data_IF_795516122133
#
_entry.id   IF_795516122133
#
_cell.length_a   1.000
_cell.length_b   1.000
_cell.length_c   1.000
_cell.angle_alpha   90.00
_cell.angle_beta   90.00
_cell.angle_gamma   90.00
#
_symmetry.space_group_name_H-M   'P 1'
#
loop_
_entity.id
_entity.type
_entity.pdbx_description
1 polymer ?
#
# COMPACT_ATOMS: atom_id res chain seq x y z
N UNK A 1 -4.11 15.59 16.50
CA UNK A 1 -3.95 17.01 15.90
C UNK A 1 -4.14 16.22 14.01
N UNK A 2 -5.52 16.34 13.81
CA UNK A 2 -5.06 15.58 12.59
C UNK A 2 -4.94 16.38 11.45
N UNK A 3 -4.13 16.36 10.44
CA UNK A 3 -3.53 16.74 9.38
C UNK A 3 -4.66 16.77 8.61
N UNK A 4 -5.30 17.60 8.07
CA UNK A 4 -6.35 17.37 6.99
C UNK A 4 -5.51 17.54 5.98
N UNK A 5 -5.94 16.82 4.98
CA UNK A 5 -5.67 16.00 3.34
C UNK A 5 -5.08 17.95 2.85
N UNK A 6 -5.99 18.62 3.30
CA UNK A 6 -6.17 20.04 2.51
C UNK A 6 -5.04 21.21 2.85
N UNK A 7 -4.26 20.58 3.97
CA UNK A 7 -2.44 20.53 4.54
C UNK A 7 -1.44 20.17 3.82
N UNK A 8 -1.49 19.37 2.76
CA UNK A 8 -0.80 18.73 2.17
C UNK A 8 -0.65 19.26 1.19
N UNK A 9 -1.48 19.73 0.64
CA UNK A 9 -1.49 20.11 -0.64
C UNK A 9 -3.03 21.39 -0.91
N UNK A 10 -1.57 22.68 -0.81
CA UNK A 10 -2.61 23.80 -1.27
C UNK A 10 -3.50 24.09 -2.95
N UNK A 11 -4.25 24.00 -2.53
CA UNK A 11 -5.44 23.97 -3.56
C UNK A 11 -4.96 24.30 -5.14
N UNK A 12 -3.96 25.25 -5.31
CA UNK A 12 -3.17 25.95 -6.34
C UNK A 12 -2.32 24.55 -6.97
N UNK A 13 -1.60 23.33 -5.78
CA UNK A 13 -0.75 22.77 -6.18
C UNK A 13 -1.25 21.78 -7.38
N UNK A 14 -2.38 21.61 -7.10
CA UNK A 14 -3.07 20.60 -8.05
C UNK A 14 -3.11 20.86 -10.00
N UNK A 15 -2.73 22.22 -10.18
CA UNK A 15 -2.51 22.65 -11.23
C UNK A 15 -0.69 22.81 -11.89
N UNK A 16 0.37 22.79 -10.95
CA UNK A 16 1.66 22.68 -11.37
C UNK A 16 2.39 21.60 -10.98
N UNK A 17 1.75 20.30 -10.44
CA UNK A 17 1.89 18.82 -10.47
C UNK A 17 2.15 18.34 -12.21
N UNK A 18 2.94 17.96 -12.41
CA UNK A 18 2.85 17.10 -13.78
C UNK A 18 1.78 16.26 -14.03
N UNK A 19 1.17 16.41 -15.41
CA UNK A 19 -0.14 15.73 -15.66
C UNK A 19 -0.06 13.87 -15.03
N UNK A 20 1.08 13.50 -15.28
CA UNK A 20 1.56 12.03 -14.68
C UNK A 20 1.32 12.41 -13.21
N UNK A 21 2.21 13.12 -12.41
CA UNK A 21 1.97 12.74 -10.80
C UNK A 21 0.38 12.73 -10.31
N UNK A 22 -0.40 13.67 -11.09
CA UNK A 22 -2.07 13.83 -10.70
C UNK A 22 -2.70 12.45 -11.24
N UNK A 23 -2.17 11.80 -12.24
CA UNK A 23 -2.72 10.96 -13.03
C UNK A 23 -2.27 9.75 -11.61
N UNK A 24 -1.41 9.26 -11.22
CA UNK A 24 -1.30 8.34 -10.54
C UNK A 24 -1.78 8.81 -9.26
N UNK A 25 -1.75 9.85 -8.34
CA UNK A 25 -2.40 10.19 -7.39
C UNK A 25 -4.09 9.80 -7.37
N UNK A 26 -4.81 10.23 -8.83
CA UNK A 26 -5.80 9.92 -8.85
C UNK A 26 -6.09 8.51 -9.04
N UNK A 27 -5.53 7.69 -9.22
CA UNK A 27 -5.58 6.32 -9.58
C UNK A 27 -5.65 5.78 -8.36
N UNK A 28 -4.49 5.96 -7.14
CA UNK A 28 -4.32 5.15 -6.04
C UNK A 28 -5.70 6.14 -4.98
N UNK A 29 -6.06 7.15 -5.01
CA UNK A 29 -7.25 7.93 -4.96
C UNK A 29 -8.37 7.08 -4.51
N UNK A 30 -8.59 6.37 -6.26
CA UNK A 30 -9.67 5.77 -6.77
C UNK A 30 -9.24 4.47 -6.15
N UNK A 31 -8.09 3.63 -6.20
CA UNK A 31 -8.02 2.67 -5.58
C UNK A 31 -8.47 2.37 -3.91
N UNK A 32 -7.66 3.58 -3.11
CA UNK A 32 -8.14 3.20 -1.77
C UNK A 32 -9.68 3.52 -1.39
N UNK A 33 -10.55 4.49 -2.16
CA UNK A 33 -11.88 4.70 -2.70
C UNK A 33 -12.40 2.90 -2.59
N UNK A 34 -12.10 2.20 -3.80
CA UNK A 34 -12.69 0.63 -3.73
C UNK A 34 -12.06 -0.05 -2.54
N UNK A 35 -10.86 -0.13 -2.34
CA UNK A 35 -10.41 -0.89 -1.25
C UNK A 35 -11.41 -0.29 -0.21
N UNK A 36 -11.91 0.74 0.38
CA UNK A 36 -12.72 1.24 1.10
C UNK A 36 -14.11 0.50 1.14
N UNK A 37 -14.39 0.71 -0.11
CA UNK A 37 -15.97 0.09 -0.48
C UNK A 37 -16.26 -1.45 0.18
N UNK A 38 -15.47 -2.43 -0.55
CA UNK A 38 -14.83 -3.58 -0.16
C UNK A 38 -14.69 -4.01 1.12
N UNK A 39 -13.76 -3.24 1.94
CA UNK A 39 -13.96 -3.11 3.87
C UNK A 39 -15.19 -2.79 4.25
N UNK A 40 -16.77 -1.70 3.77
CA UNK A 40 -17.68 -1.45 4.11
C UNK A 40 -18.13 -2.69 4.19
N UNK A 41 -18.23 -3.41 2.50
CA UNK A 41 -19.24 -4.64 2.69
C UNK A 41 -18.92 -5.96 3.17
N UNK A 42 -17.61 -5.32 3.30
CA UNK A 42 -17.12 -7.22 4.59
C UNK A 42 -17.53 -7.05 5.87
N UNK A 43 -17.32 -5.37 6.22
CA UNK A 43 -18.07 -5.01 7.43
C UNK A 43 -19.39 -5.40 7.87
N UNK A 44 -20.20 -4.90 7.10
CA UNK A 44 -21.42 -5.01 6.79
C UNK A 44 -22.08 -6.61 6.68
N UNK A 45 -21.35 -7.78 6.21
CA UNK A 45 -21.73 -8.47 6.01
C UNK A 45 -21.04 -9.47 7.80
N UNK A 46 -20.33 -8.89 8.30
CA UNK A 46 -19.75 -9.27 9.48
C UNK A 46 -20.73 -9.05 10.40
N UNK A 47 -21.13 -7.98 10.44
CA UNK A 47 -21.99 -7.48 11.62
C UNK A 47 -23.85 -8.21 11.75
N UNK A 48 -24.13 -8.81 9.96
CA UNK A 48 -25.08 -9.41 9.73
C UNK A 48 -25.09 -10.77 10.30
N UNK A 49 -23.48 -11.31 10.34
CA UNK A 49 -23.36 -13.08 10.78
C UNK A 49 -23.35 -12.75 12.47
N UNK A 50 -23.01 -11.71 12.93
CA UNK A 50 -22.98 -11.72 14.74
C UNK A 50 -24.34 -11.77 14.50
N UNK A 51 -25.46 -10.58 13.69
CA UNK A 51 -26.81 -10.46 14.39
C UNK A 51 -27.37 -11.98 14.29
N UNK A 52 -27.04 -12.77 13.38
CA UNK A 52 -27.67 -13.74 12.87
C UNK A 52 -27.21 -14.95 14.30
N UNK A 53 -26.10 -15.14 14.86
CA UNK A 53 -25.18 -15.77 15.92
C UNK A 53 -26.11 -15.67 16.79
N UNK A 54 -26.21 -14.23 17.15
CA UNK A 54 -26.94 -13.62 18.75
C UNK A 54 -28.98 -13.59 18.72
N UNK A 55 -29.42 -14.12 17.78
CA UNK A 55 -30.41 -14.21 17.00
C UNK A 55 -30.76 -15.66 17.56
N UNK A 56 -29.65 -16.57 17.21
CA UNK A 56 -29.61 -17.89 17.43
C UNK A 56 -29.31 -18.15 18.86
N UNK A 57 -28.44 -17.45 19.35
CA UNK A 57 -28.09 -17.85 21.06
C UNK A 57 -29.49 -17.63 21.76
N UNK A 58 -30.32 -16.69 21.91
CA UNK A 58 -31.63 -16.25 22.38
C UNK A 58 -32.47 -17.33 21.87
N UNK A 59 -32.48 -18.04 20.96
CA UNK A 59 -33.65 -19.18 20.35
C UNK A 59 -33.33 -20.28 20.21
N UNK A 60 -33.72 -21.18 21.12
CA UNK A 60 -33.60 -22.59 21.34
C UNK A 60 -33.84 -23.65 19.58
N UNK A 61 -34.16 -22.94 18.80
CA UNK A 61 -34.40 -23.77 18.06
C UNK A 61 -33.03 -23.02 16.77
N UNK A 62 -32.27 -23.60 16.73
CA UNK A 62 -31.22 -23.52 15.37
C UNK A 62 -31.74 -23.92 14.14
N UNK A 63 -32.14 -23.21 13.42
CA UNK A 63 -32.46 -24.08 11.45
C UNK A 63 -31.24 -23.39 10.70
N UNK A 64 -31.32 -24.73 10.29
CA UNK A 64 -30.07 -25.11 9.06
C UNK A 64 -30.19 -23.94 8.01
N UNK A 65 -31.41 -23.15 7.75
CA UNK A 65 -31.14 -22.26 6.49
C UNK A 65 -30.53 -20.94 7.11
N UNK A 66 -30.53 -20.63 8.63
CA UNK A 66 -30.16 -19.74 8.88
C UNK A 66 -28.47 -19.50 9.67
N UNK A 67 -27.89 -21.03 9.57
CA UNK A 67 -26.56 -21.28 9.56
C UNK A 67 -26.00 -21.24 8.25
N UNK A 68 -26.39 -21.68 7.45
CA UNK A 68 -26.27 -21.74 5.96
C UNK A 68 -26.41 -20.63 4.86
N UNK A 69 -27.11 -19.24 6.16
CA UNK A 69 -27.24 -18.19 5.31
C UNK A 69 -25.99 -17.16 6.35
N UNK A 70 -25.57 -17.71 7.35
CA UNK A 70 -24.04 -17.04 7.91
C UNK A 70 -23.28 -17.83 7.21
N UNK A 71 -22.95 -19.08 6.77
CA UNK A 71 -21.99 -19.42 5.67
C UNK A 71 -21.52 -18.64 4.74
N UNK A 72 -22.65 -18.40 4.23
CA UNK A 72 -22.97 -17.84 2.82
C UNK A 72 -22.06 -15.65 2.77
N UNK A 73 -22.85 -15.60 4.08
CA UNK A 73 -22.65 -14.36 4.54
C UNK A 73 -20.74 -13.99 4.79
N UNK A 74 -20.84 -15.42 5.77
CA UNK A 74 -19.20 -15.29 5.76
C UNK A 74 -18.01 -15.25 4.57
N UNK A 75 -18.62 -15.55 3.55
CA UNK A 75 -17.86 -16.16 2.07
C UNK A 75 -17.65 -14.59 1.43
N UNK A 76 -18.71 -14.04 1.57
CA UNK A 76 -18.83 -13.06 0.76
C UNK A 76 -17.91 -11.72 1.47
N UNK A 77 -17.92 -11.86 2.87
CA UNK A 77 -16.81 -10.85 3.68
C UNK A 77 -15.65 -11.55 3.42
N UNK A 78 -15.42 -12.64 3.31
CA UNK A 78 -14.04 -13.05 3.00
C UNK A 78 -13.69 -12.47 1.35
N UNK A 79 -14.64 -12.77 0.34
CA UNK A 79 -14.52 -12.23 -0.94
C UNK A 79 -13.82 -10.59 -0.80
N UNK A 80 -14.65 -9.96 0.02
CA UNK A 80 -14.67 -8.52 -0.17
C UNK A 80 -13.33 -7.91 1.05
N UNK A 81 -12.86 -8.79 1.80
CA UNK A 81 -11.63 -8.56 2.37
C UNK A 81 -10.51 -8.54 1.66
N UNK A 82 -10.57 -9.92 0.81
CA UNK A 82 -9.38 -10.64 -0.14
C UNK A 82 -9.60 -9.44 -1.51
N UNK A 83 -10.33 -9.05 -2.12
CA UNK A 83 -10.98 -7.61 -3.08
C UNK A 83 -9.74 -6.55 -2.45
N UNK A 84 -10.33 -6.15 -1.17
CA UNK A 84 -9.31 -4.93 -0.81
C UNK A 84 -7.98 -5.22 -0.31
N UNK A 85 -7.85 -6.26 -0.15
CA UNK A 85 -5.91 -6.69 0.24
C UNK A 85 -5.43 -6.55 -1.69
N UNK A 86 -6.40 -7.14 -2.81
CA UNK A 86 -5.70 -7.27 -3.88
C UNK A 86 -5.53 -5.57 -4.36
N UNK A 87 -6.50 -5.18 -4.34
CA UNK A 87 -6.18 -3.46 -4.67
C UNK A 87 -5.61 -2.57 -4.11
N UNK A 88 -5.41 -2.68 -2.31
CA UNK A 88 -4.25 -1.97 -1.67
C UNK A 88 -2.73 -2.55 -2.02
N UNK A 89 -2.77 -3.98 -2.48
CA UNK A 89 -1.13 -4.26 -2.64
C UNK A 89 -0.57 -3.72 -4.34
N UNK A 90 -1.53 -3.54 -5.15
CA UNK A 90 -1.28 -2.34 -6.66
C UNK A 90 -1.30 -1.17 -6.47
N UNK A 91 -1.76 -1.04 -5.58
CA UNK A 91 -1.69 1.13 -5.07
C UNK A 91 -0.47 1.26 -4.15
N UNK A 92 -0.68 0.15 -3.56
CA UNK A 92 1.38 0.49 -2.81
C UNK A 92 2.23 -0.35 -3.64
N UNK A 93 2.12 -1.36 -4.48
CA UNK A 93 3.80 -1.39 -5.41
C UNK A 93 3.77 -0.43 -6.16
N UNK A 94 3.38 0.66 -7.14
CA UNK A 94 3.18 1.67 -7.74
C UNK A 94 3.48 2.42 -7.02
N UNK A 95 3.06 3.13 -5.70
CA UNK A 95 3.85 3.85 -4.51
C UNK A 95 5.13 3.39 -4.38
N UNK A 96 5.29 2.31 -3.74
CA UNK A 96 7.15 2.00 -3.72
C UNK A 96 8.06 2.26 -4.75
N UNK A 97 7.62 1.86 -5.84
CA UNK A 97 8.29 1.48 -6.87
C UNK A 97 8.89 2.84 -7.67
N UNK A 98 7.48 3.81 -7.53
CA UNK A 98 7.86 4.97 -7.82
C UNK A 98 8.76 5.74 -7.28
N UNK A 99 8.48 5.99 -5.72
CA UNK A 99 9.13 6.23 -4.21
C UNK A 99 10.92 5.88 -4.19
N UNK A 100 10.64 4.74 -4.70
CA UNK A 100 12.05 3.95 -4.90
C UNK A 100 13.05 4.50 -6.12
N UNK A 101 12.90 5.19 -6.97
CA UNK A 101 12.85 5.75 -7.96
C UNK A 101 13.36 7.47 -8.19
N UNK A 102 12.02 7.76 -7.33
CA UNK A 102 12.55 9.43 -7.16
C UNK A 102 13.41 9.50 -6.12
N UNK A 103 13.84 8.65 -4.69
CA UNK A 103 14.98 8.52 -3.73
C UNK A 103 15.93 8.13 -4.58
N UNK A 104 16.48 7.29 -5.36
CA UNK A 104 18.07 7.25 -6.15
C UNK A 104 18.03 8.33 -7.07
N UNK A 105 17.01 8.69 -7.58
CA UNK A 105 17.26 10.58 -8.45
C UNK A 105 17.89 11.23 -7.47
N UNK A 106 17.01 11.44 -6.36
CA UNK A 106 17.66 12.73 -5.52
C UNK A 106 18.90 11.89 -5.02
N UNK A 107 19.41 10.37 -4.63
CA UNK A 107 20.61 10.21 -3.66
C UNK A 107 21.42 10.75 -5.22
N UNK A 108 21.60 10.36 -6.30
CA UNK A 108 21.96 10.76 -7.00
C UNK A 108 22.57 12.17 -7.64
N UNK A 109 21.42 13.15 -7.08
CA UNK A 109 21.25 14.25 -7.36
C UNK A 109 20.95 14.36 -8.82
N UNK A 110 19.88 13.95 -9.62
CA UNK A 110 19.59 14.07 -10.61
C UNK A 110 18.04 14.54 -10.69
N UNK A 111 17.45 14.55 -11.62
CA UNK A 111 15.98 14.88 -11.67
C UNK A 111 15.22 13.56 -12.22
N UNK A 112 14.26 13.62 -10.75
CA UNK A 112 13.18 11.88 -10.85
C UNK A 112 12.60 12.41 -11.98
N UNK A 113 12.65 10.77 -12.19
CA UNK A 113 11.56 10.21 -13.49
C UNK A 113 9.92 11.16 -12.86
N UNK A 114 9.42 11.14 -14.22
CA UNK A 114 7.79 11.32 -14.48
C UNK A 114 7.68 9.83 -14.02
N UNK A 115 6.52 9.89 -13.11
CA UNK A 115 5.67 8.93 -13.09
C UNK A 115 5.14 8.17 -13.86
N UNK A 116 4.60 7.10 -13.70
CA UNK A 116 4.11 6.09 -14.94
C UNK A 116 4.25 5.84 -15.88
N UNK A 117 5.39 5.86 -16.05
CA UNK A 117 6.61 5.27 -17.13
C UNK A 117 6.38 3.68 -17.28
N UNK A 118 5.99 3.11 -16.49
CA UNK A 118 5.67 2.02 -16.57
C UNK A 118 4.49 1.16 -15.75
N UNK A 119 3.53 0.42 -16.11
CA UNK A 119 2.81 -0.22 -15.31
C UNK A 119 3.04 -1.96 -14.89
N UNK A 120 3.19 -1.59 -13.23
CA UNK A 120 4.14 -2.64 -12.33
C UNK A 120 3.40 -3.22 -11.95
N UNK A 121 3.31 -4.46 -12.11
CA UNK A 121 2.41 -5.47 -11.13
C UNK A 121 3.04 -5.55 -9.90
N UNK A 122 2.26 -5.62 -8.84
CA UNK A 122 2.61 -7.00 -7.76
C UNK A 122 3.62 -8.04 -8.00
N UNK A 123 3.13 -8.83 -8.69
CA UNK A 123 3.84 -10.04 -9.23
C UNK A 123 4.99 -10.28 -9.93
N UNK A 124 5.04 -8.65 -10.40
CA UNK A 124 6.86 -8.42 -10.69
C UNK A 124 7.58 -8.30 -10.11
N UNK A 125 6.93 -7.31 -8.80
CA UNK A 125 7.66 -6.76 -7.58
C UNK A 125 8.11 -8.12 -6.55
N UNK A 126 7.33 -9.31 -6.67
CA UNK A 126 7.52 -10.48 -5.84
C UNK A 126 8.62 -11.11 -6.80
N UNK A 127 8.49 -11.29 -8.28
CA UNK A 127 9.81 -11.89 -8.55
C UNK A 127 11.23 -11.71 -8.82
N UNK A 128 10.57 -10.09 -8.45
CA UNK A 128 12.22 -9.84 -9.21
C UNK A 128 12.34 -8.41 -8.27
N UNK A 129 12.31 -8.05 -7.10
CA UNK A 129 11.84 -7.55 -5.44
C UNK A 129 13.49 -6.39 -5.76
N UNK A 130 14.33 -7.18 -6.25
CA UNK A 130 16.13 -6.80 -6.22
C UNK A 130 16.21 -5.59 -7.40
N UNK A 131 15.41 -5.45 -8.44
CA UNK A 131 15.10 -5.19 -9.79
C UNK A 131 14.28 -3.63 -9.44
N UNK A 132 12.98 -3.85 -9.31
CA UNK A 132 11.92 -2.78 -9.10
C UNK A 132 12.38 -1.96 -7.55
N UNK A 133 13.01 -2.44 -6.55
CA UNK A 133 13.02 -2.23 -5.24
C UNK A 133 14.46 -2.25 -4.91
N UNK A 134 15.65 -1.31 -5.95
CA UNK A 134 16.77 -1.20 -5.31
C UNK A 134 17.53 -0.96 -4.21
N UNK A 135 18.40 -1.38 -3.48
CA UNK A 135 18.90 -0.66 -2.66
C UNK A 135 19.21 1.00 -2.48
N UNK A 136 18.83 1.77 -1.81
CA UNK A 136 18.76 3.50 -1.85
C UNK A 136 19.88 3.97 -0.85
N UNK A 137 20.59 4.66 -1.05
CA UNK A 137 21.77 5.17 0.22
C UNK A 137 21.87 6.78 -0.12
N UNK A 138 21.24 7.68 0.14
CA UNK A 138 21.90 9.00 0.57
C UNK A 138 23.51 9.43 0.92
N UNK A 139 23.65 10.30 0.07
CA UNK A 139 25.26 11.03 0.45
C UNK A 139 25.01 11.82 1.70
N UNK A 140 26.44 11.51 2.23
CA UNK A 140 26.74 11.95 3.94
C UNK A 140 27.51 13.09 3.60
N UNK A 141 27.09 14.56 3.56
CA UNK A 141 27.75 15.88 3.01
C UNK A 141 28.63 16.17 4.65
N UNK A 142 29.05 15.39 5.49
CA UNK A 142 29.86 15.90 6.52
C UNK A 142 29.00 16.47 7.43
N UNK A 143 27.73 15.83 8.53
CA UNK A 143 27.10 15.77 9.45
C UNK A 143 25.92 14.56 9.76
N UNK A 144 26.99 13.72 9.87
CA UNK A 144 26.27 12.06 10.01
C UNK A 144 25.56 11.26 10.35
N UNK A 145 24.75 12.19 11.46
CA UNK A 145 24.24 11.03 12.20
C UNK A 145 22.69 11.32 12.31
N UNK A 146 21.91 12.07 11.56
CA UNK A 146 21.20 12.48 10.41
C UNK A 146 20.52 11.29 9.51
N UNK A 147 22.12 10.81 8.65
CA UNK A 147 21.99 10.61 7.30
C UNK A 147 22.25 9.01 7.74
N UNK A 148 22.98 8.65 8.62
CA UNK A 148 23.12 6.82 8.80
C UNK A 148 21.70 6.76 9.74
N UNK A 149 21.39 7.28 10.39
CA UNK A 149 20.20 6.79 11.30
C UNK A 149 18.82 7.26 9.80
N UNK A 150 18.87 7.97 8.65
CA UNK A 150 17.76 7.79 7.61
C UNK A 150 18.64 6.53 6.72
N UNK A 151 19.34 6.20 6.58
CA UNK A 151 19.85 5.26 5.91
C UNK A 151 20.03 3.80 6.44
N UNK A 152 19.81 3.74 7.64
CA UNK A 152 19.39 2.52 8.53
C UNK A 152 18.09 2.16 8.26
N UNK A 153 17.49 3.19 8.48
CA UNK A 153 15.90 3.35 8.74
C UNK A 153 15.21 2.47 7.17
N UNK A 154 15.84 3.08 6.10
CA UNK A 154 15.49 2.57 4.54
C UNK A 154 16.10 1.23 4.98
N UNK A 155 16.88 1.22 5.10
CA UNK A 155 17.80 -0.33 4.92
C UNK A 155 17.10 -1.09 5.92
N UNK A 156 16.24 -0.85 6.66
CA UNK A 156 15.74 -1.53 7.47
C UNK A 156 14.23 -2.09 6.82
N UNK A 157 13.22 -1.30 6.66
CA UNK A 157 12.18 -0.93 5.82
C UNK A 157 12.60 -1.91 4.98
N UNK A 158 13.49 -1.82 4.04
CA UNK A 158 13.79 -2.71 2.49
C UNK A 158 14.33 -4.06 2.92
N UNK A 159 14.96 -4.51 4.29
CA UNK A 159 15.14 -5.95 4.63
C UNK A 159 14.26 -6.44 5.14
N UNK A 160 12.95 -5.54 5.61
CA UNK A 160 11.68 -6.74 6.37
C UNK A 160 11.41 -6.80 5.01
N UNK A 161 10.60 -6.06 3.95
CA UNK A 161 9.95 -6.11 2.65
C UNK A 161 10.55 -7.57 2.04
N UNK A 162 12.04 -7.29 1.50
CA UNK A 162 12.49 -8.67 0.80
C UNK A 162 12.84 -9.96 1.75
N UNK A 163 12.28 -10.14 3.01
CA UNK A 163 12.49 -10.90 3.57
C UNK A 163 10.85 -11.61 3.26
N UNK A 164 9.96 -10.76 3.85
CA UNK A 164 8.39 -11.05 3.68
C UNK A 164 8.46 -11.77 2.21
N UNK A 165 8.86 -10.84 1.21
CA UNK A 165 8.73 -11.75 -0.27
C UNK A 165 9.52 -12.83 -0.56
N UNK A 166 10.68 -12.78 0.06
CA UNK A 166 11.30 -14.62 0.11
C UNK A 166 10.80 -15.21 0.98
N UNK A 167 10.88 -15.06 2.17
CA UNK A 167 10.00 -16.51 3.05
C UNK A 167 8.66 -16.53 2.75
N UNK A 168 7.66 -15.69 2.71
CA UNK A 168 6.26 -16.08 2.81
C UNK A 168 5.82 -16.11 1.31
N UNK A 169 6.38 -15.55 0.30
CA UNK A 169 5.40 -14.89 -1.24
C UNK A 169 6.41 -15.92 -1.84
N UNK A 170 7.30 -16.50 -1.94
CA UNK A 170 8.35 -17.61 -3.39
C UNK A 170 7.39 -18.87 -3.32
N UNK A 171 6.14 -19.08 -2.05
CA UNK A 171 5.58 -20.53 -2.88
C UNK A 171 4.04 -19.71 -3.18
N UNK A 172 3.87 -18.77 -2.91
CA UNK A 172 2.26 -18.70 -3.10
C UNK A 172 1.96 -17.74 -4.20
N UNK A 173 0.96 -17.89 -5.11
CA UNK A 173 0.48 -17.64 -6.50
C UNK A 173 0.51 -15.92 -6.33
N UNK A 174 1.70 -15.60 -7.15
CA UNK A 174 2.25 -13.84 -6.81
C UNK A 174 0.94 -13.51 -7.48
N UNK A 175 0.85 -13.93 -8.97
CA UNK A 175 -0.24 -13.47 -9.55
C UNK A 175 -1.83 -13.19 -9.46
N UNK A 176 -1.64 -13.88 -8.25
CA UNK A 176 -3.47 -14.25 -7.24
C UNK A 176 -3.30 -12.09 -6.87
N UNK A 177 -1.80 -11.03 -7.07
CA UNK A 177 -2.48 -9.99 -6.54
C UNK A 177 -2.99 -8.82 -7.64
N UNK A 178 -2.47 -9.79 -8.99
CA UNK A 178 -2.43 -8.76 -9.99
C UNK A 178 -3.61 -7.87 -10.40
N UNK A 179 -4.56 -8.91 -9.93
CA UNK A 179 -6.33 -8.46 -10.91
C UNK A 179 -7.26 -9.37 -9.95
N UNK A 180 -8.21 -8.21 -8.82
CA UNK A 180 -9.67 -8.45 -8.41
C UNK A 180 -10.33 -9.19 -8.77
N UNK A 181 -10.10 -10.04 -10.13
CA UNK A 181 -11.55 -11.30 -10.85
C UNK A 181 -10.73 -12.30 -10.26
N UNK A 182 -9.53 -12.25 -9.68
CA UNK A 182 -8.95 -13.54 -9.27
C UNK A 182 -9.63 -13.75 -7.70
N UNK A 183 -10.18 -13.20 -7.56
CA UNK A 183 -10.55 -13.10 -5.82
C UNK A 183 -12.06 -14.18 -5.85
N UNK A 184 -12.20 -15.01 -5.81
CA UNK A 184 -13.34 -16.02 -6.00
C UNK A 184 -14.05 -16.25 -4.92
N UNK A 185 -15.55 -16.54 -4.34
CA UNK A 185 -15.96 -16.81 -3.21
C UNK A 185 -15.79 -18.10 -2.88
N UNK A 186 -15.31 -19.16 -3.42
CA UNK A 186 -15.26 -20.31 -3.35
C UNK A 186 -14.08 -20.97 -2.52
N UNK A 187 -13.49 -20.06 -1.56
CA UNK A 187 -12.00 -20.31 -0.89
C UNK A 187 -10.90 -20.08 -1.74
N UNK A 188 -10.54 -18.25 -1.79
CA UNK A 188 -9.59 -18.18 -2.43
C UNK A 188 -7.75 -18.75 -1.76
N UNK A 189 -7.12 -18.25 -2.44
CA UNK A 189 -5.93 -18.25 -1.75
C UNK A 189 -5.71 -17.07 -0.62
N UNK A 190 -5.81 -17.60 0.63
CA UNK A 190 -5.33 -16.35 1.96
C UNK A 190 -4.96 -15.34 1.95
N UNK A 191 -4.70 -14.39 0.87
CA UNK A 191 -3.85 -13.14 0.54
C UNK A 191 -3.16 -12.54 1.95
N UNK A 192 -2.35 -12.59 2.21
CA UNK A 192 -1.15 -11.78 3.14
C UNK A 192 -1.13 -10.16 3.18
N UNK A 193 -1.67 -9.75 3.79
CA UNK A 193 -1.89 -7.99 3.76
C UNK A 193 -0.99 -7.41 4.18
N UNK A 194 -0.14 -8.02 4.36
CA UNK A 194 1.83 -8.35 5.05
C UNK A 194 2.33 -7.47 3.77
N UNK A 195 1.90 -7.60 2.60
CA UNK A 195 2.51 -7.36 1.37
C UNK A 195 2.56 -6.20 0.89
N UNK A 196 1.01 -5.35 1.13
CA UNK A 196 0.50 -4.55 1.12
C UNK A 196 1.20 -3.48 1.73
N UNK A 197 0.91 -3.78 3.36
CA UNK A 197 1.68 -2.92 4.40
C UNK A 197 2.94 -2.53 4.39
N UNK A 198 4.06 -4.11 4.16
CA UNK A 198 5.28 -3.92 4.04
C UNK A 198 5.62 -2.65 3.00
N UNK A 199 4.73 -3.11 1.65
CA UNK A 199 5.17 -2.04 0.60
C UNK A 199 4.91 -0.62 0.76
N UNK A 200 3.77 0.00 1.61
CA UNK A 200 3.41 0.91 1.87
C UNK A 200 4.38 1.84 2.90
N UNK A 201 4.65 1.03 3.77
CA UNK A 201 5.47 1.24 4.82
C UNK A 201 7.35 1.55 4.13
N UNK A 202 7.46 0.83 3.53
CA UNK A 202 8.90 0.80 2.59
C UNK A 202 9.14 2.49 2.08
N UNK A 203 7.60 2.40 1.12
CA UNK A 203 7.35 3.63 0.28
C UNK A 203 7.48 4.77 1.28
N UNK A 204 6.76 4.88 2.29
CA UNK A 204 6.47 6.13 3.51
C UNK A 204 7.78 6.69 4.21
N UNK A 205 8.49 5.47 4.18
CA UNK A 205 10.28 5.92 4.56
C UNK A 205 11.07 6.49 3.70
N UNK A 206 10.78 6.42 2.27
CA UNK A 206 11.91 6.69 1.21
C UNK A 206 11.09 7.92 0.67
N UNK A 207 9.70 8.05 1.22
CA UNK A 207 9.24 9.44 0.58
C UNK A 207 9.79 10.33 1.53
N UNK A 208 9.79 10.25 3.14
CA UNK A 208 10.26 10.84 4.31
C UNK A 208 11.83 11.42 4.35
N UNK A 209 13.06 10.92 3.78
CA UNK A 209 14.01 10.35 3.56
C UNK A 209 14.26 11.58 2.58
N UNK A 210 13.43 11.21 1.09
CA UNK A 210 13.73 12.32 0.45
C UNK A 210 13.08 13.77 0.79
N UNK A 211 12.31 13.70 1.51
CA UNK A 211 11.94 14.80 2.13
C UNK A 211 12.86 15.82 2.92
N UNK A 212 13.78 14.83 3.89
CA UNK A 212 14.85 15.88 4.82
C UNK A 212 15.94 15.74 3.51
N UNK A 213 16.47 14.78 2.94
CA UNK A 213 17.54 15.43 2.24
C UNK A 213 17.33 16.13 0.65
N UNK A 214 16.14 16.54 0.32
CA UNK A 214 15.63 17.40 -0.63
C UNK A 214 15.72 19.09 -0.18
N UNK A 215 15.91 18.91 1.22
CA UNK A 215 15.99 20.74 1.84
C UNK A 215 14.28 20.70 2.11
N UNK A 216 13.35 20.08 2.18
CA UNK A 216 11.59 20.61 1.85
C UNK A 216 11.55 20.76 3.82
N UNK A 217 12.45 21.40 4.43
CA UNK A 217 12.01 21.74 5.95
C UNK A 217 11.39 23.23 5.83
N UNK A 218 10.03 23.45 6.55
CA UNK A 218 9.42 24.73 6.46
C UNK A 218 9.36 25.35 6.72
N UNK A 219 10.93 25.77 6.98
CA UNK A 219 11.57 26.60 8.02
C UNK A 219 12.70 27.60 7.43
N UNK A 220 13.27 27.20 5.82
CA UNK A 220 13.97 28.38 5.43
C UNK A 220 13.64 29.24 4.26
N UNK A 221 13.02 30.27 4.64
CA UNK A 221 12.83 31.62 3.91
C UNK A 221 13.57 31.93 3.03
N UNK A 222 13.71 32.75 1.48
CA UNK A 222 14.90 32.93 0.85
C UNK A 222 15.95 33.95 1.19
N UNK A 223 17.24 33.01 1.38
CA UNK A 223 18.49 33.53 1.83
C UNK A 223 18.57 34.47 0.26
N UNK A 224 18.12 35.99 0.22
CA UNK A 224 19.06 36.62 -0.57
C UNK A 224 20.67 37.23 -0.35
#
# INVERSE_FOLDING_TARGET
MGVTTQQLLQPDMGVRLPVEVRRSLVAMGTACNQAAVHLQYASTHSLHIEAIAEAHRVSEQASTPATQAATDLQRLADQHFEQAIVVLARAATVYAVYSTQVALAVAASREPPPPGAAVILPSDVIAAAGHYLPEVCFSDDGNDRVAAEQNETVGHARRTLIELVTYRMQGESALAYDDIATVTADGGINRQSEFADALHVYAGVLVWSVAVFSGVSPDHGPRR
#
